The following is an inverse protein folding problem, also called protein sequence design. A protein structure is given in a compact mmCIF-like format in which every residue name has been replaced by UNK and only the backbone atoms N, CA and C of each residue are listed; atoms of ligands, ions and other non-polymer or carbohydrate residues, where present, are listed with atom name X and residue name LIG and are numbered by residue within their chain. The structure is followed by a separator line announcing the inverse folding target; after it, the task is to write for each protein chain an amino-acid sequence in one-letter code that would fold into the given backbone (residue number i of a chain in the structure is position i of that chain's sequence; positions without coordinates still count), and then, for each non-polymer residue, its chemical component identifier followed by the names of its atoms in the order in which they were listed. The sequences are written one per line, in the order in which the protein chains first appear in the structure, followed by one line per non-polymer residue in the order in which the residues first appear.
data_IF_091966256568
#
_entry.id   IF_091966256568
#
_cell.length_a   1.000
_cell.length_b   1.000
_cell.length_c   1.000
_cell.angle_alpha   90.00
_cell.angle_beta   90.00
_cell.angle_gamma   90.00
#
_symmetry.space_group_name_H-M   'P 1'
#
loop_
_entity.id
_entity.type
_entity.pdbx_description
1 polymer ?
#
# COMPACT_ATOMS: atom_id res chain seq x y z
N UNK A 1 26.20 15.69 -8.20
CA UNK A 1 24.56 15.44 -7.89
C UNK A 1 24.14 13.97 -8.18
N UNK A 2 24.49 13.15 -7.69
CA UNK A 2 23.93 11.35 -8.41
C UNK A 2 22.64 11.60 -9.06
N UNK A 3 22.39 10.34 -10.30
CA UNK A 3 21.27 10.67 -10.31
C UNK A 3 20.10 10.06 -9.23
N UNK A 4 19.05 10.91 -9.11
CA UNK A 4 17.94 10.01 -8.42
C UNK A 4 17.20 9.09 -8.94
N UNK A 5 17.31 8.61 -10.69
CA UNK A 5 16.88 7.91 -10.94
C UNK A 5 16.39 6.25 -11.00
N UNK A 6 17.89 6.30 -10.10
CA UNK A 6 17.70 4.74 -10.08
C UNK A 6 17.11 4.55 -8.55
N UNK A 7 16.81 5.34 -7.74
CA UNK A 7 15.97 5.58 -6.41
C UNK A 7 14.66 5.22 -6.97
N UNK A 8 14.35 5.99 -8.20
CA UNK A 8 13.00 5.47 -8.42
C UNK A 8 12.75 4.34 -9.06
N UNK A 9 13.57 3.58 -9.77
CA UNK A 9 13.27 2.51 -9.91
C UNK A 9 13.67 1.59 -9.20
N UNK A 10 14.33 1.61 -8.23
CA UNK A 10 13.85 0.44 -6.96
C UNK A 10 12.19 0.63 -6.48
N UNK A 11 12.16 2.05 -6.10
CA UNK A 11 10.44 2.28 -5.59
C UNK A 11 9.97 1.20 -6.70
N UNK A 12 9.88 1.88 -8.18
CA UNK A 12 8.95 1.29 -8.90
C UNK A 12 8.77 -0.18 -8.64
N UNK A 13 10.07 -0.72 -8.97
CA UNK A 13 10.28 -2.00 -8.47
C UNK A 13 9.75 -3.62 -7.70
N UNK A 14 10.05 -2.62 -6.42
CA UNK A 14 9.02 -3.06 -5.06
C UNK A 14 8.19 -3.09 -5.34
N UNK A 15 7.24 -1.88 -5.88
CA UNK A 15 6.21 -1.68 -6.29
C UNK A 15 5.45 -2.97 -6.97
N UNK A 16 6.04 -2.65 -8.12
CA UNK A 16 5.59 -3.71 -9.00
C UNK A 16 5.72 -5.07 -8.70
N UNK A 17 6.66 -5.60 -7.98
CA UNK A 17 6.07 -7.25 -6.98
C UNK A 17 5.23 -6.80 -6.17
N UNK A 18 4.79 -5.76 -5.62
CA UNK A 18 3.46 -6.04 -4.77
C UNK A 18 2.07 -6.01 -5.26
N UNK A 19 2.21 -4.97 -6.46
CA UNK A 19 1.21 -5.19 -7.39
C UNK A 19 0.79 -6.07 -8.39
N UNK A 20 2.13 -6.57 -8.49
CA UNK A 20 1.97 -8.56 -9.07
C UNK A 20 1.23 -9.13 -8.61
N UNK A 21 1.50 -9.49 -7.33
CA UNK A 21 1.23 -10.26 -6.10
C UNK A 21 -0.38 -9.93 -6.06
N UNK A 22 -0.70 -8.53 -5.58
CA UNK A 22 -2.10 -7.83 -5.44
C UNK A 22 -3.05 -8.85 -6.91
N UNK A 23 -2.63 -8.12 -7.83
CA UNK A 23 -3.13 -8.71 -8.89
C UNK A 23 -3.61 -10.29 -8.88
N UNK A 24 -2.66 -11.32 -8.86
CA UNK A 24 -2.84 -12.18 -9.03
C UNK A 24 -3.77 -12.86 -7.54
N UNK A 25 -3.94 -12.19 -6.75
CA UNK A 25 -4.96 -12.05 -5.36
C UNK A 25 -6.29 -12.14 -5.88
N UNK A 26 -6.10 -10.68 -6.68
CA UNK A 26 -7.70 -10.03 -7.06
C UNK A 26 -8.46 -10.99 -8.00
N UNK A 27 -6.96 -11.37 -8.87
CA UNK A 27 -7.45 -12.79 -9.82
C UNK A 27 -8.02 -13.95 -9.66
N UNK A 28 -7.92 -14.44 -8.48
CA UNK A 28 -8.29 -15.40 -7.59
C UNK A 28 -9.45 -15.61 -7.00
N UNK A 29 -9.38 -14.25 -6.22
CA UNK A 29 -11.05 -14.42 -5.95
C UNK A 29 -11.82 -13.48 -7.29
N UNK A 30 -11.55 -13.45 -8.36
CA UNK A 30 -12.51 -12.61 -9.72
C UNK A 30 -13.75 -13.41 -9.61
N UNK A 31 -14.25 -14.18 -9.28
CA UNK A 31 -15.63 -15.05 -9.34
C UNK A 31 -16.50 -14.00 -8.27
N UNK A 32 -16.03 -13.65 -7.32
CA UNK A 32 -16.71 -12.61 -6.23
C UNK A 32 -17.36 -11.69 -6.62
N UNK A 33 -17.18 -11.08 -7.77
CA UNK A 33 -17.00 -10.01 -8.36
C UNK A 33 -18.21 -9.80 -9.52
N UNK A 34 -19.23 -11.30 -9.75
CA UNK A 34 -20.02 -11.86 -10.25
C UNK A 34 -21.65 -11.28 -9.83
N UNK A 35 -22.38 -11.19 -10.35
CA UNK A 35 -23.33 -10.58 -10.12
C UNK A 35 -24.36 -11.33 -8.55
N UNK A 36 -23.68 -12.28 -8.28
CA UNK A 36 -23.96 -13.61 -6.69
C UNK A 36 -23.11 -13.00 -5.92
N UNK A 37 -21.85 -12.48 -6.14
CA UNK A 37 -20.76 -12.42 -5.58
C UNK A 37 -20.53 -11.23 -4.34
N UNK A 38 -19.97 -11.48 -3.26
CA UNK A 38 -19.63 -10.08 -2.04
C UNK A 38 -18.91 -8.93 -2.87
N UNK A 39 -18.55 -9.01 -3.97
CA UNK A 39 -17.65 -7.48 -4.35
C UNK A 39 -18.68 -7.05 -6.19
N UNK A 40 -19.88 -7.77 -6.06
CA UNK A 40 -20.95 -7.52 -7.30
C UNK A 40 -20.95 -6.21 -7.44
N UNK A 41 -21.34 -5.80 -8.68
CA UNK A 41 -21.72 -4.58 -8.96
C UNK A 41 -23.00 -3.88 -8.50
N UNK A 42 -23.81 -4.54 -8.79
CA UNK A 42 -24.80 -4.07 -7.87
C UNK A 42 -24.74 -3.45 -6.44
N UNK A 43 -24.17 -4.60 -5.47
CA UNK A 43 -23.19 -3.96 -3.68
C UNK A 43 -22.55 -2.71 -4.60
N UNK A 44 -21.65 -2.66 -5.11
CA UNK A 44 -21.16 -1.25 -5.45
C UNK A 44 -21.79 0.16 -5.34
N UNK A 45 -22.80 -0.06 -6.45
CA UNK A 45 -23.52 1.34 -6.92
C UNK A 45 -24.58 1.87 -6.01
N UNK A 46 -24.48 0.56 -4.42
CA UNK A 46 -25.10 1.37 -3.71
C UNK A 46 -24.21 2.66 -2.49
N UNK A 47 -23.15 2.60 -3.13
CA UNK A 47 -22.47 3.87 -3.03
C UNK A 47 -22.60 5.21 -3.76
N UNK A 48 -23.07 4.64 -5.08
CA UNK A 48 -23.27 6.08 -5.88
C UNK A 48 -24.80 6.24 -5.56
N UNK A 49 -25.25 7.30 -5.08
CA UNK A 49 -26.37 7.80 -4.89
C UNK A 49 -27.24 8.63 -6.95
N UNK A 50 -26.72 7.85 -7.43
CA UNK A 50 -26.85 9.46 -8.70
C UNK A 50 -28.59 8.69 -9.43
N UNK A 51 -28.95 9.76 -10.01
CA UNK A 51 -30.40 9.14 -11.09
C UNK A 51 -30.11 8.44 -11.73
N UNK A 52 -30.91 7.17 -11.55
CA UNK A 52 -30.70 6.01 -12.78
C UNK A 52 -31.49 6.17 -14.20
N UNK A 53 -30.77 6.29 -15.11
CA UNK A 53 -30.84 5.84 -16.34
C UNK A 53 -30.80 4.44 -16.61
N UNK A 54 -31.73 3.51 -17.49
CA UNK A 54 -31.51 2.46 -17.84
C UNK A 54 -30.01 1.64 -18.67
N UNK A 55 -29.49 2.94 -19.34
CA UNK A 55 -28.47 3.04 -19.98
C UNK A 55 -26.92 3.18 -19.05
N UNK A 56 -27.11 3.76 -18.27
CA UNK A 56 -26.27 4.29 -17.18
C UNK A 56 -26.07 2.40 -16.34
N UNK A 57 -27.36 2.19 -16.32
CA UNK A 57 -27.04 0.84 -15.52
C UNK A 57 -26.86 -0.35 -16.62
N UNK A 58 -27.11 -0.38 -17.49
CA UNK A 58 -26.54 -1.10 -18.54
C UNK A 58 -25.00 -0.88 -18.67
N UNK A 59 -24.46 0.27 -18.60
CA UNK A 59 -22.94 0.80 -19.38
C UNK A 59 -22.29 0.07 -17.56
N UNK A 60 -22.65 0.35 -16.67
CA UNK A 60 -22.74 0.28 -15.31
C UNK A 60 -21.98 -1.67 -14.75
N UNK A 61 -23.40 -2.12 -15.31
CA UNK A 61 -23.74 -3.63 -15.52
C UNK A 61 -22.47 -4.35 -16.20
N UNK A 62 -21.79 -3.56 -17.47
CA UNK A 62 -20.65 -4.50 -18.15
C UNK A 62 -19.61 -3.67 -17.28
N UNK A 63 -19.34 -2.79 -16.80
CA UNK A 63 -17.91 -2.29 -16.01
C UNK A 63 -17.48 -2.87 -14.63
N UNK A 64 -18.62 -2.96 -14.55
CA UNK A 64 -18.84 -3.95 -12.97
C UNK A 64 -18.71 -5.31 -13.31
N UNK A 65 -18.70 -6.23 -14.40
CA UNK A 65 -18.88 -7.27 -14.74
C UNK A 65 -17.74 -7.78 -13.96
N UNK A 66 -17.76 -9.18 -13.64
CA UNK A 66 -16.24 -10.23 -13.49
C UNK A 66 -15.54 -10.21 -14.88
N UNK A 67 -16.04 -10.07 -15.83
CA UNK A 67 -15.10 -9.77 -17.15
C UNK A 67 -14.47 -8.44 -17.25
N UNK A 68 -14.85 -8.06 -16.97
CA UNK A 68 -14.57 -6.42 -16.71
C UNK A 68 -13.01 -6.80 -16.03
N UNK A 69 -13.45 -7.02 -14.91
CA UNK A 69 -12.46 -7.19 -13.78
C UNK A 69 -11.21 -7.76 -14.10
N UNK A 70 -11.60 -9.00 -15.13
CA UNK A 70 -10.21 -9.50 -15.55
C UNK A 70 -9.53 -8.78 -16.37
N UNK A 71 -10.47 -8.18 -17.32
CA UNK A 71 -9.38 -7.38 -18.11
C UNK A 71 -8.69 -6.08 -17.82
N UNK A 72 -9.39 -5.07 -16.52
CA UNK A 72 -8.61 -4.51 -15.64
C UNK A 72 -7.33 -5.34 -15.32
N UNK A 73 -7.65 -6.22 -14.61
CA UNK A 73 -6.17 -7.06 -14.04
C UNK A 73 -5.31 -7.25 -15.16
N UNK A 74 -5.55 -7.61 -16.38
CA UNK A 74 -4.58 -8.16 -17.42
C UNK A 74 -3.96 -6.64 -18.11
N UNK A 75 -4.70 -5.34 -17.95
CA UNK A 75 -4.83 -4.51 -18.70
C UNK A 75 -3.29 -3.92 -17.33
N UNK A 76 -3.27 -3.90 -16.06
CA UNK A 76 -2.57 -3.70 -15.08
C UNK A 76 -1.49 -4.71 -15.15
N UNK A 77 -1.12 -5.90 -15.66
CA UNK A 77 0.10 -6.40 -15.70
C UNK A 77 0.96 -6.45 -16.88
N UNK A 78 -0.10 -5.61 -18.33
CA UNK A 78 0.80 -5.00 -19.11
C UNK A 78 1.51 -4.18 -18.91
N UNK A 79 0.20 -3.21 -18.02
CA UNK A 79 1.25 -1.49 -17.76
C UNK A 79 2.31 -1.26 -16.92
N UNK A 80 2.31 -2.33 -16.00
CA UNK A 80 3.47 -2.53 -15.45
C UNK A 80 4.21 -3.08 -16.15
N UNK A 81 4.29 -4.35 -16.20
CA UNK A 81 4.84 -4.96 -16.95
C UNK A 81 6.37 -3.81 -18.25
N UNK A 82 5.23 -3.14 -19.22
CA UNK A 82 5.68 -1.86 -20.15
C UNK A 82 6.47 -0.89 -19.46
N UNK A 83 6.14 -0.26 -18.08
CA UNK A 83 6.79 0.62 -16.93
C UNK A 83 7.78 0.06 -16.66
N UNK A 84 8.20 -1.05 -16.40
CA UNK A 84 8.99 -1.75 -15.86
C UNK A 84 10.74 -1.63 -16.90
N UNK A 85 9.90 -2.15 -18.45
CA UNK A 85 10.76 -2.26 -19.31
C UNK A 85 11.33 -1.37 -20.03
N UNK A 86 10.39 -0.26 -20.19
CA UNK A 86 10.72 1.26 -20.86
C UNK A 86 11.68 1.45 -20.00
N UNK A 87 12.65 2.34 -20.82
CA UNK A 87 13.89 3.18 -20.63
C UNK A 87 13.12 4.41 -19.17
N UNK A 88 13.39 4.52 -18.01
CA UNK A 88 12.79 5.58 -17.19
C UNK A 88 13.25 6.81 -17.39
N UNK A 89 11.99 7.82 -17.48
CA UNK A 89 11.85 9.15 -17.76
C UNK A 89 11.73 9.03 -19.02
N UNK A 90 11.32 8.21 -19.92
CA UNK A 90 11.06 7.63 -21.48
C UNK A 90 9.79 8.46 -21.53
N UNK A 91 9.12 9.25 -22.70
CA UNK A 91 7.89 8.90 -23.33
C UNK A 91 7.28 7.47 -23.21
N UNK A 92 7.77 6.65 -23.44
CA UNK A 92 6.88 5.37 -23.37
C UNK A 92 6.80 4.91 -22.10
N UNK A 93 7.40 5.13 -20.55
CA UNK A 93 7.68 4.64 -19.54
C UNK A 93 6.45 6.07 -18.98
N UNK A 94 6.30 7.07 -19.44
CA UNK A 94 5.51 7.95 -19.40
C UNK A 94 3.49 7.61 -19.64
N UNK A 95 3.77 6.66 -20.45
CA UNK A 95 2.33 6.44 -21.43
C UNK A 95 2.38 5.36 -20.46
N UNK A 96 3.31 4.01 -20.26
CA UNK A 96 3.20 2.84 -19.34
C UNK A 96 2.56 3.60 -17.74
N UNK A 97 2.89 4.19 -17.27
CA UNK A 97 2.54 4.92 -15.93
C UNK A 97 1.29 5.47 -15.69
N UNK A 98 0.85 6.35 -16.80
CA UNK A 98 -0.60 7.03 -16.71
C UNK A 98 -1.55 5.99 -16.88
N UNK A 99 -1.17 5.01 -17.83
CA UNK A 99 -2.37 3.85 -18.27
C UNK A 99 -1.96 3.18 -16.73
N UNK A 100 -1.26 2.60 -16.00
CA UNK A 100 -1.23 1.92 -14.47
C UNK A 100 -1.78 2.96 -13.56
N UNK A 101 -1.71 4.18 -13.87
CA UNK A 101 -2.19 4.72 -12.35
C UNK A 101 -3.85 5.20 -12.87
N UNK A 102 -3.85 5.20 -13.94
CA UNK A 102 -5.69 5.02 -14.38
C UNK A 102 -6.40 4.12 -13.92
N UNK A 103 -5.36 2.74 -14.39
CA UNK A 103 -5.63 1.23 -14.08
C UNK A 103 -6.05 1.00 -12.35
N UNK A 104 -5.25 1.82 -11.57
CA UNK A 104 -5.66 1.80 -10.12
C UNK A 104 -6.66 2.59 -9.55
N UNK A 105 -6.45 3.80 -9.93
CA UNK A 105 -7.49 4.82 -9.81
C UNK A 105 -9.38 4.10 -10.18
N UNK A 106 -8.84 3.65 -11.59
CA UNK A 106 -10.44 3.00 -11.61
C UNK A 106 -10.84 1.53 -11.06
N UNK A 107 -9.83 0.78 -10.35
CA UNK A 107 -10.16 -0.09 -9.82
C UNK A 107 -10.61 0.09 -8.57
N UNK A 108 -9.51 1.24 -7.85
CA UNK A 108 -10.20 1.93 -6.07
C UNK A 108 -11.37 2.01 -6.17
N UNK A 109 -12.11 2.71 -7.36
CA UNK A 109 -13.45 3.20 -7.32
C UNK A 109 -14.21 1.98 -7.46
N UNK A 110 -13.99 0.77 -8.03
CA UNK A 110 -14.59 0.05 -8.31
C UNK A 110 -14.99 -1.08 -7.02
N UNK A 111 -13.69 -1.23 -5.89
CA UNK A 111 -14.00 -2.04 -4.40
C UNK A 111 -14.59 -0.87 -4.08
N UNK A 112 -15.58 -1.89 -3.04
CA UNK A 112 -16.72 -1.03 -2.00
C UNK A 112 -16.13 -1.49 -0.80
N UNK A 113 -15.21 -2.70 -0.79
CA UNK A 113 -14.71 -3.27 0.34
C UNK A 113 -13.14 -3.41 0.31
N UNK A 114 -12.45 -3.18 1.35
CA UNK A 114 -11.36 -3.10 1.43
C UNK A 114 -10.04 -2.29 1.02
N UNK A 115 -10.50 -1.26 0.70
CA UNK A 115 -9.47 -0.29 0.55
C UNK A 115 -9.26 0.22 2.21
N UNK A 116 -7.71 -0.61 2.24
CA UNK A 116 -7.00 0.19 3.13
C UNK A 116 -5.71 0.84 3.02
N UNK A 117 -4.74 1.00 4.12
CA UNK A 117 -3.79 1.88 4.24
C UNK A 117 -2.86 2.09 3.53
N UNK A 118 -2.56 0.40 2.77
CA UNK A 118 -1.86 0.17 1.76
C UNK A 118 -2.06 0.62 0.35
N UNK A 119 -3.09 0.04 0.13
CA UNK A 119 -3.48 0.51 -1.29
C UNK A 119 -3.36 2.25 -1.62
N UNK A 120 -3.70 2.85 -0.94
CA UNK A 120 -3.54 4.55 -0.42
C UNK A 120 -1.89 4.51 -0.59
N UNK A 121 -1.32 4.28 -0.13
CA UNK A 121 0.18 3.73 0.03
C UNK A 121 0.81 3.89 -1.45
N UNK A 122 0.16 2.90 -1.94
CA UNK A 122 0.37 2.05 -2.96
C UNK A 122 0.13 3.06 -4.40
N UNK A 123 -1.16 3.83 -4.46
CA UNK A 123 -1.04 5.11 -4.99
C UNK A 123 -0.83 6.14 -4.95
N UNK A 124 -0.40 6.34 -3.68
CA UNK A 124 0.68 7.48 -3.75
C UNK A 124 2.05 7.71 -4.17
N UNK A 125 2.31 6.69 -4.01
CA UNK A 125 3.70 6.51 -4.34
C UNK A 125 3.93 6.13 -5.80
N UNK A 126 3.16 5.37 -6.49
CA UNK A 126 2.75 5.45 -8.31
C UNK A 126 2.72 6.61 -8.72
N UNK A 127 1.64 7.34 -8.26
CA UNK A 127 1.47 8.56 -8.40
C UNK A 127 2.49 9.75 -8.26
N UNK A 128 3.22 9.52 -7.50
CA UNK A 128 4.62 10.02 -6.84
C UNK A 128 5.47 10.22 -7.98
N UNK A 129 5.77 8.48 -8.57
CA UNK A 129 6.86 8.44 -9.89
C UNK A 129 6.53 8.94 -10.75
N UNK A 130 5.03 8.97 -11.37
CA UNK A 130 4.58 9.34 -13.04
C UNK A 130 4.84 10.82 -12.81
N UNK A 131 4.35 11.21 -11.76
CA UNK A 131 4.00 13.20 -11.76
C UNK A 131 6.06 13.90 -11.98
N UNK A 132 6.80 12.60 -10.48
CA UNK A 132 8.00 13.44 -11.16
C UNK A 132 9.27 12.59 -11.86
N UNK A 133 8.79 11.68 -12.71
CA UNK A 133 9.82 11.32 -13.31
C UNK A 133 9.18 11.04 -15.11
N UNK A 134 9.79 11.90 -15.80
CA UNK A 134 8.68 12.14 -16.94
C UNK A 134 9.68 12.64 -17.75
N UNK A 135 10.22 13.03 -19.26
CA UNK A 135 10.58 13.26 -20.53
C UNK A 135 11.19 14.70 -20.19
N UNK A 136 10.15 15.62 -19.03
CA UNK A 136 10.48 16.86 -19.16
C UNK A 136 11.02 16.99 -17.65
N UNK A 137 10.66 16.07 -16.70
CA UNK A 137 11.28 16.33 -15.09
C UNK A 137 12.45 16.80 -15.21
N UNK A 138 12.77 17.53 -14.23
CA UNK A 138 13.66 18.28 -13.47
C UNK A 138 14.44 17.80 -12.30
N UNK A 139 15.59 17.85 -11.79
CA UNK A 139 16.09 17.18 -10.70
C UNK A 139 15.64 17.93 -9.30
N UNK A 140 14.84 18.67 -9.44
CA UNK A 140 13.94 19.27 -8.47
C UNK A 140 13.08 19.17 -7.86
N UNK A 141 11.89 18.80 -9.21
CA UNK A 141 10.93 17.77 -9.47
C UNK A 141 11.20 15.98 -8.60
N UNK A 142 12.35 16.02 -9.00
CA UNK A 142 12.66 14.35 -8.41
C UNK A 142 12.98 14.36 -7.01
N UNK A 143 13.69 15.53 -6.48
CA UNK A 143 13.88 15.31 -5.26
C UNK A 143 12.67 15.75 -4.49
N UNK A 144 11.66 16.29 -4.83
CA UNK A 144 10.90 16.85 -3.92
C UNK A 144 9.82 15.78 -4.06
N UNK A 145 9.57 14.93 -4.85
CA UNK A 145 8.99 13.35 -5.10
C UNK A 145 9.22 12.42 -4.27
N UNK A 146 11.09 12.05 -4.28
CA UNK A 146 11.67 11.38 -2.73
C UNK A 146 10.91 11.80 -1.30
N UNK A 147 11.18 13.58 -1.21
CA UNK A 147 10.80 13.65 -0.11
C UNK A 147 9.46 13.44 0.38
N UNK A 148 8.43 13.99 -0.75
CA UNK A 148 7.37 13.52 -0.30
C UNK A 148 6.99 11.70 -0.51
N UNK A 149 7.35 11.00 -0.77
CA UNK A 149 7.11 9.50 -0.32
C UNK A 149 7.58 9.08 1.04
N UNK A 150 8.96 9.69 1.36
CA UNK A 150 9.85 9.52 2.76
C UNK A 150 8.70 9.75 3.38
N UNK A 151 8.50 11.17 3.57
CA UNK A 151 7.51 11.99 4.13
C UNK A 151 6.25 11.65 4.62
N UNK A 152 5.79 10.90 3.69
CA UNK A 152 4.09 10.59 3.36
C UNK A 152 4.61 8.69 4.60
N UNK A 153 5.67 8.36 4.10
CA UNK A 153 5.95 6.87 4.97
C UNK A 153 5.88 7.28 6.55
N UNK A 154 6.90 8.08 6.56
CA UNK A 154 7.02 8.72 7.71
C UNK A 154 5.75 8.72 8.79
N UNK A 155 4.81 10.15 8.23
CA UNK A 155 3.39 10.11 8.40
C UNK A 155 2.31 9.09 8.87
N UNK A 156 2.15 7.98 7.79
CA UNK A 156 1.52 7.24 7.81
C UNK A 156 1.92 6.22 9.40
N UNK A 157 3.52 6.16 9.77
CA UNK A 157 3.74 5.21 10.68
C UNK A 157 3.36 6.35 11.98
N UNK A 158 3.88 7.46 12.02
CA UNK A 158 3.62 8.09 13.08
C UNK A 158 1.82 8.22 13.37
N UNK A 159 1.28 8.58 12.62
CA UNK A 159 -0.06 8.78 12.53
C UNK A 159 -0.88 7.11 13.01
N UNK A 160 0.05 6.18 12.89
CA UNK A 160 -0.88 5.24 13.27
C UNK A 160 -0.37 4.71 14.63
N UNK A 161 1.17 5.42 14.45
CA UNK A 161 1.66 5.36 16.09
C UNK A 161 0.51 6.11 17.16
N UNK A 162 0.81 7.18 16.64
CA UNK A 162 -0.17 7.76 17.75
C UNK A 162 -1.26 7.21 18.23
N UNK A 163 -1.83 7.05 17.24
CA UNK A 163 -3.24 6.70 17.17
C UNK A 163 -3.59 5.46 18.06
N UNK A 164 -2.47 4.62 18.14
CA UNK A 164 -2.58 3.39 18.82
C UNK A 164 -2.17 4.08 20.75
N UNK A 165 -1.33 4.86 21.02
CA UNK A 165 -0.80 5.78 21.74
C UNK A 165 -2.17 6.14 22.67
N UNK A 166 -3.25 7.13 21.95
CA UNK A 166 -4.07 7.71 22.56
C UNK A 166 -5.21 6.34 23.05
N UNK A 167 -5.42 5.48 22.51
CA UNK A 167 -6.58 4.04 22.74
C UNK A 167 -5.79 3.53 23.85
N UNK A 168 -6.81 3.44 24.71
CA UNK A 168 -6.37 2.77 26.36
C UNK A 168 -6.43 1.00 25.99
N UNK A 169 -7.41 0.40 24.50
CA UNK A 169 -7.26 -0.82 24.43
C UNK A 169 -6.03 -1.21 24.18
N UNK A 170 -4.99 -0.22 23.61
CA UNK A 170 -3.69 -0.60 22.94
C UNK A 170 -3.08 -0.66 23.93
N UNK A 171 -2.87 0.95 24.57
CA UNK A 171 -2.01 0.92 26.15
C UNK A 171 -1.94 -0.33 27.12
N UNK A 172 -2.86 -0.97 27.33
CA UNK A 172 -3.57 -2.35 28.07
C UNK A 172 -3.28 -3.07 27.66
N UNK A 173 -2.94 -3.08 26.36
CA UNK A 173 -2.44 -4.69 25.23
C UNK A 173 -3.32 -5.60 24.44
N UNK A 174 -4.95 -5.27 25.23
CA UNK A 174 -5.76 -5.75 24.63
C UNK A 174 -6.33 -6.00 22.97
N UNK A 175 -6.12 -4.85 22.34
CA UNK A 175 -5.58 -4.80 21.19
C UNK A 175 -4.89 -5.76 20.50
N UNK A 176 -4.18 -6.10 21.04
CA UNK A 176 -3.08 -7.09 19.89
C UNK A 176 -3.77 -8.82 20.03
N UNK A 177 -4.29 -8.68 20.92
CA UNK A 177 -5.27 -10.35 21.24
C UNK A 177 -6.68 -10.14 20.55
N UNK A 178 -7.29 -9.01 20.72
CA UNK A 178 -8.69 -8.53 20.08
C UNK A 178 -8.26 -8.74 18.31
N UNK A 179 -7.31 -8.46 17.77
CA UNK A 179 -6.99 -8.29 16.43
C UNK A 179 -6.62 -9.80 15.85
N UNK A 180 -5.95 -10.55 17.16
CA UNK A 180 -5.42 -12.42 16.69
C UNK A 180 -6.77 -13.27 17.24
N UNK A 181 -7.39 -12.45 17.72
CA UNK A 181 -9.05 -13.66 17.57
C UNK A 181 -10.41 -12.91 17.02
N UNK A 182 -9.79 -11.97 15.53
CA UNK A 182 -10.98 -11.92 14.69
C UNK A 182 -10.88 -12.66 13.67
N UNK A 183 -11.92 -12.87 12.89
CA UNK A 183 -12.36 -13.94 11.81
C UNK A 183 -11.60 -13.72 10.45
N UNK A 184 -11.56 -11.68 10.66
CA UNK A 184 -10.96 -11.43 9.26
C UNK A 184 -9.41 -11.78 9.41
N UNK A 185 -8.33 -11.13 10.59
CA UNK A 185 -6.70 -11.27 10.26
C UNK A 185 -6.34 -12.14 11.64
N UNK A 186 -7.41 -12.79 12.14
CA UNK A 186 -7.01 -13.73 13.16
C UNK A 186 -6.62 -14.76 13.10
N UNK A 187 -5.91 -15.42 13.98
CA UNK A 187 -5.12 -16.85 13.60
C UNK A 187 -5.11 -17.19 14.81
N UNK A 188 -5.35 -19.03 15.05
CA UNK A 188 -6.08 -19.37 16.12
C UNK A 188 -4.59 -20.11 17.00
N UNK A 189 -3.32 -20.31 16.32
CA UNK A 189 -2.74 -20.72 17.25
C UNK A 189 -1.89 -19.12 17.79
N UNK A 190 -1.59 -18.12 17.27
CA UNK A 190 -1.42 -16.70 17.97
C UNK A 190 -2.44 -16.27 19.22
N UNK A 191 -4.13 -16.08 19.10
CA UNK A 191 -4.93 -16.09 19.56
C UNK A 191 -4.46 -16.97 20.82
N UNK A 192 -4.32 -18.60 20.46
CA UNK A 192 -4.35 -19.13 21.98
C UNK A 192 -3.24 -18.88 22.50
N UNK A 193 -2.35 -18.48 21.79
CA UNK A 193 -0.48 -18.56 22.66
C UNK A 193 -1.15 -17.22 23.27
N UNK A 194 -1.62 -16.10 22.89
CA UNK A 194 -1.86 -14.81 23.90
C UNK A 194 -2.58 -14.97 24.49
N UNK A 195 -3.69 -15.64 24.80
CA UNK A 195 -5.36 -15.65 25.36
C UNK A 195 -4.51 -15.29 27.05
N UNK A 196 -3.75 -15.60 27.65
CA UNK A 196 -3.40 -15.56 29.75
C UNK A 196 -2.10 -14.62 29.18
N UNK A 197 -1.33 -14.68 28.48
CA UNK A 197 -0.40 -13.66 28.35
C UNK A 197 -0.45 -12.10 28.53
N UNK A 198 -0.86 -11.79 29.48
CA UNK A 198 -1.29 -10.29 29.58
C UNK A 198 0.01 -9.69 29.27
N UNK A 199 1.24 -9.55 30.25
CA UNK A 199 2.17 -9.29 29.98
C UNK A 199 2.81 -9.04 28.54
N UNK A 200 2.57 -10.14 28.24
CA UNK A 200 3.40 -9.98 26.69
C UNK A 200 2.77 -9.53 25.96
N UNK A 201 1.16 -9.38 26.26
CA UNK A 201 0.11 -8.35 24.84
C UNK A 201 0.77 -7.16 25.03
N UNK A 202 0.50 -6.65 26.17
CA UNK A 202 1.32 -5.06 26.73
C UNK A 202 2.16 -4.87 26.33
N UNK A 203 3.08 -5.53 26.19
CA UNK A 203 5.00 -5.73 25.48
C UNK A 203 4.79 -5.52 24.37
N UNK A 204 3.93 -5.98 23.90
CA UNK A 204 3.63 -6.04 22.65
C UNK A 204 3.13 -4.88 21.65
N UNK A 205 2.15 -4.71 22.51
CA UNK A 205 1.38 -3.07 22.15
C UNK A 205 2.33 -2.36 22.25
N UNK A 206 2.69 -1.60 23.22
CA UNK A 206 3.86 -0.61 23.47
C UNK A 206 5.28 -1.04 22.52
N UNK A 207 5.71 -1.85 22.03
CA UNK A 207 6.50 -1.76 21.47
C UNK A 207 6.10 -1.55 19.80
N UNK A 208 5.08 -1.42 19.17
CA UNK A 208 4.30 -1.20 17.99
C UNK A 208 4.50 0.34 18.20
N UNK A 209 3.47 0.85 19.66
CA UNK A 209 3.14 2.23 19.73
C UNK A 209 4.13 3.39 19.43
N UNK A 210 5.74 2.81 20.48
CA UNK A 210 6.84 3.49 20.49
C UNK A 210 7.85 3.47 19.21
N UNK A 211 7.52 2.35 17.99
CA UNK A 211 8.79 1.91 17.19
C UNK A 211 7.77 3.10 16.58
N UNK A 212 6.59 2.45 16.01
CA UNK A 212 5.67 3.58 15.05
C UNK A 212 5.96 5.18 15.11
N UNK A 213 5.29 5.44 16.20
CA UNK A 213 5.76 7.17 16.76
C UNK A 213 6.53 7.49 16.71
N UNK A 214 7.94 6.43 16.43
CA UNK A 214 8.94 7.22 16.40
C UNK A 214 10.02 6.88 14.99
N UNK A 215 9.36 6.71 14.31
CA UNK A 215 9.72 5.83 12.98
C UNK A 215 10.07 7.28 12.15
N UNK A 216 9.48 8.60 12.33
CA UNK A 216 9.96 9.54 11.21
C UNK A 216 11.29 10.28 12.06
N UNK A 217 12.27 9.17 12.74
CA UNK A 217 13.86 9.48 13.44
C UNK A 217 14.45 8.72 12.46
N UNK A 218 13.77 7.53 12.10
CA UNK A 218 15.18 6.81 10.63
C UNK A 218 15.49 8.19 9.84
N UNK A 219 14.97 9.85 9.34
CA UNK A 219 15.14 10.32 8.32
C UNK A 219 16.32 10.92 9.00
N UNK A 220 16.43 11.31 10.34
CA UNK A 220 17.44 12.35 11.18
C UNK A 220 18.77 11.54 11.77
N UNK A 221 18.49 10.48 12.25
CA UNK A 221 19.38 9.85 12.81
C UNK A 221 20.57 9.10 12.42
N UNK A 222 21.75 9.35 12.62
CA UNK A 222 22.95 8.62 12.03
C UNK A 222 22.65 6.72 11.96
N UNK A 223 23.54 6.54 11.00
CA UNK A 223 24.07 5.25 10.74
C UNK A 223 24.16 4.31 11.54
N UNK A 224 23.59 3.07 12.28
CA UNK A 224 23.13 2.28 11.94
C UNK A 224 21.67 2.66 12.56
N UNK A 225 21.25 3.54 13.13
CA UNK A 225 20.11 3.25 13.74
C UNK A 225 19.23 3.63 12.99
N UNK A 226 18.98 4.33 11.45
CA UNK A 226 17.94 4.97 10.38
C UNK A 226 17.95 3.56 10.10
N UNK A 227 18.33 2.47 9.81
CA UNK A 227 18.43 1.11 9.34
C UNK A 227 18.03 0.12 10.54
N UNK A 228 17.73 0.60 11.42
CA UNK A 228 17.62 -0.06 12.19
C UNK A 228 15.70 -0.17 12.52
N UNK A 229 15.18 1.33 12.21
CA UNK A 229 13.75 1.58 11.94
C UNK A 229 13.28 0.83 11.13
N UNK A 230 14.10 0.73 9.61
CA UNK A 230 13.54 0.42 8.06
C UNK A 230 13.40 -1.09 8.34
N UNK A 231 14.20 -1.93 8.85
CA UNK A 231 14.44 -3.34 9.09
C UNK A 231 13.78 -3.68 10.13
N UNK A 232 12.96 -3.08 11.34
CA UNK A 232 11.99 -3.30 11.72
C UNK A 232 10.77 -3.40 11.36
N UNK A 233 10.25 -1.91 10.25
CA UNK A 233 9.00 -2.02 9.79
C UNK A 233 9.26 -2.58 8.72
N UNK A 234 9.87 -3.29 8.23
CA UNK A 234 10.43 -4.72 7.14
C UNK A 234 9.67 -5.47 7.57
N UNK A 235 10.28 -5.90 9.13
CA UNK A 235 10.13 -7.58 9.94
C UNK A 235 8.76 -7.25 10.18
N UNK A 236 7.88 -6.34 10.71
CA UNK A 236 6.51 -5.60 11.09
C UNK A 236 5.80 -6.04 9.92
N UNK A 237 6.09 -5.42 8.87
CA UNK A 237 4.75 -5.69 8.31
C UNK A 237 5.07 -7.41 7.37
N UNK A 238 6.29 -7.37 7.08
CA UNK A 238 6.10 -9.09 6.94
C UNK A 238 6.02 -9.89 7.77
N UNK A 239 5.55 -9.73 9.07
CA UNK A 239 4.87 -10.82 9.82
C UNK A 239 3.12 -10.35 9.59
N UNK A 240 2.87 -9.00 10.23
CA UNK A 240 1.57 -8.84 9.48
C UNK A 240 1.21 -9.64 7.92
N UNK A 241 2.33 -9.43 7.13
CA UNK A 241 1.93 -10.68 5.65
C UNK A 241 1.81 -11.91 6.07
N UNK A 242 2.61 -12.56 7.30
CA UNK A 242 2.61 -13.66 7.13
C UNK A 242 1.48 -14.05 8.19
N UNK A 243 1.05 -13.94 9.38
CA UNK A 243 0.05 -14.23 10.04
C UNK A 243 -1.11 -13.66 9.81
N UNK A 244 -1.36 -12.35 9.50
CA UNK A 244 -2.67 -11.54 9.13
C UNK A 244 -3.13 -11.52 7.59
N UNK A 245 -2.39 -12.16 6.95
CA UNK A 245 -2.45 -12.11 5.49
C UNK A 245 -2.32 -11.11 4.98
N UNK A 246 -1.68 -9.66 5.26
CA UNK A 246 -1.90 -8.40 5.39
C UNK A 246 -0.39 -7.97 4.04
N UNK A 247 -0.80 -9.01 3.03
CA UNK A 247 0.86 -9.00 2.38
C UNK A 247 0.62 -7.61 1.15
N UNK A 248 -0.19 -6.79 1.28
CA UNK A 248 -0.61 -5.45 0.26
C UNK A 248 0.72 -4.43 1.23
N UNK A 249 0.57 -4.44 2.31
CA UNK A 249 1.67 -3.82 3.71
C UNK A 249 2.92 -3.77 3.46
N UNK A 250 3.52 -5.49 3.57
CA UNK A 250 4.26 -5.21 3.24
C UNK A 250 5.16 -4.66 1.92
N UNK A 251 4.86 -4.92 0.52
CA UNK A 251 4.94 -4.02 -0.52
C UNK A 251 4.62 -2.72 -0.39
N UNK A 252 3.57 -2.23 0.02
CA UNK A 252 3.64 -0.96 -0.08
C UNK A 252 4.67 0.02 0.56
N UNK A 253 4.52 -0.47 1.73
CA UNK A 253 5.76 0.47 2.99
C UNK A 253 6.85 0.01 2.20
N UNK A 254 7.45 -1.19 2.00
CA UNK A 254 8.98 -1.19 1.49
C UNK A 254 9.32 -0.59 0.53
N UNK A 255 7.94 -0.59 -0.30
CA UNK A 255 8.46 0.52 -1.85
C UNK A 255 8.80 1.99 -1.49
N UNK A 256 8.63 2.27 -0.61
CA UNK A 256 9.05 3.82 0.34
C UNK A 256 10.38 3.88 0.93
N UNK A 257 11.11 2.84 1.04
CA UNK A 257 11.92 2.32 1.55
C UNK A 257 13.54 3.46 0.84
N UNK A 258 13.46 2.88 -0.16
CA UNK A 258 14.27 3.72 -1.14
C UNK A 258 14.35 4.94 -1.43
N UNK A 259 13.36 5.66 -1.02
CA UNK A 259 13.20 6.85 -0.81
C UNK A 259 13.64 7.84 0.12
N UNK A 260 12.84 6.63 1.75
CA UNK A 260 13.93 7.20 2.88
C UNK A 260 15.26 7.11 3.30
N UNK A 261 15.82 5.95 2.42
CA UNK A 261 17.56 6.27 2.55
C UNK A 261 18.19 7.26 1.68
N UNK A 262 17.48 7.66 0.57
CA UNK A 262 18.01 9.21 -0.18
C UNK A 262 18.11 9.60 0.99
N UNK A 263 16.76 10.39 0.93
CA UNK A 263 16.39 11.72 1.69
C UNK A 263 17.41 11.46 2.93
N UNK A 264 16.98 10.71 4.18
CA UNK A 264 18.18 10.68 4.84
C UNK A 264 19.77 10.75 4.90
N UNK A 265 20.34 10.29 3.50
CA UNK A 265 21.85 10.40 3.25
C UNK A 265 22.04 12.02 3.09
N UNK A 266 20.60 13.05 2.57
CA UNK A 266 21.19 14.22 2.14
C UNK A 266 20.87 14.94 3.43
N UNK A 267 20.37 14.51 4.50
CA UNK A 267 20.05 15.01 5.48
C UNK A 267 21.02 15.44 6.83
N UNK A 268 21.79 13.85 6.84
CA UNK A 268 23.05 14.26 7.62
C UNK A 268 24.34 14.16 7.08
#
# INVERSE_FOLDING_TARGET
MHSMLPVYELVLLVSAVGLTVSTLEFWAIAPTFSPAGVHSGTITRLRFRAPRSARLDALMDRLFSEQAVRAVLILRLMALGLAVLAPIGSALFSVAMTLLVLNILAFNVRRLLGDDGSDQMTAIVLITVWLCVGPHSTAFIQLIGLWFIALQACLSYASAGIAKLISPEWRGGRAIFGIFNTTTYGHEWAAKFLRERHGLQKFLAWHVIVVESLFPLCLVLPEPWGWAFLGWGALFHLQCAAIMGLNSFFWAFTATYPAIVYVSATVG
#
